data_IF_677432612200
#
_entry.id   IF_677432612200
#
_cell.length_a   1.000
_cell.length_b   1.000
_cell.length_c   1.000
_cell.angle_alpha   90.00
_cell.angle_beta   90.00
_cell.angle_gamma   90.00
#
_symmetry.space_group_name_H-M   'P 1'
#
loop_
_entity.id
_entity.type
_entity.pdbx_description
1 polymer ?
#
# COMPACT_ATOMS: atom_id res chain seq x y z
N UNK A 1 8.73 21.02 -0.31
CA UNK A 1 9.36 19.82 -0.44
C UNK A 1 10.73 20.34 -0.46
N UNK A 2 11.55 21.48 -1.22
CA UNK A 2 12.65 21.34 -1.79
C UNK A 2 13.74 21.83 -0.41
N UNK A 3 12.56 23.12 -0.34
CA UNK A 3 13.29 23.72 1.41
C UNK A 3 13.79 23.08 2.95
N UNK A 4 12.77 21.75 2.85
CA UNK A 4 12.60 20.68 3.91
C UNK A 4 13.98 19.65 3.58
N UNK A 5 13.92 19.42 2.33
CA UNK A 5 15.26 18.88 2.02
C UNK A 5 17.12 19.21 2.25
N UNK A 6 16.61 20.61 1.37
CA UNK A 6 18.29 21.53 1.87
C UNK A 6 18.27 21.69 3.16
N UNK A 7 17.32 22.02 4.03
CA UNK A 7 17.76 22.38 5.93
C UNK A 7 18.07 20.63 6.28
N UNK A 8 17.85 19.70 5.46
CA UNK A 8 18.12 18.19 6.31
C UNK A 8 16.87 17.67 7.37
N UNK A 9 15.79 17.59 6.87
CA UNK A 9 14.41 17.48 7.36
C UNK A 9 14.19 15.97 7.40
N UNK A 10 14.52 16.11 6.34
CA UNK A 10 14.29 14.38 5.82
C UNK A 10 15.14 13.78 6.10
N UNK A 11 14.51 12.73 6.53
CA UNK A 11 15.46 11.54 6.95
C UNK A 11 14.88 10.17 6.49
N UNK A 12 16.21 9.27 6.62
CA UNK A 12 16.51 7.47 5.47
C UNK A 12 14.65 6.86 6.04
N UNK A 13 14.06 6.64 4.67
CA UNK A 13 13.02 5.59 5.44
C UNK A 13 13.37 4.66 5.73
N UNK A 14 12.56 4.20 7.37
CA UNK A 14 12.89 3.20 7.61
C UNK A 14 11.80 2.05 7.96
N UNK A 15 11.83 1.16 7.41
CA UNK A 15 10.19 0.28 7.23
C UNK A 15 10.35 -1.33 7.97
N UNK A 16 9.57 -0.90 8.93
CA UNK A 16 9.81 -2.34 9.98
C UNK A 16 8.45 -3.12 9.18
N UNK A 17 9.56 -4.47 9.18
CA UNK A 17 8.47 -5.84 8.74
C UNK A 17 8.71 -7.27 9.48
N UNK A 18 7.09 -7.33 9.93
CA UNK A 18 7.13 -8.86 10.81
C UNK A 18 7.83 -9.93 10.02
N UNK A 19 8.28 -10.95 10.60
CA UNK A 19 9.16 -12.04 9.94
C UNK A 19 7.73 -13.41 10.24
N UNK A 20 7.96 -13.55 8.67
CA UNK A 20 7.16 -15.15 9.08
C UNK A 20 7.76 -16.15 10.03
N UNK A 21 8.70 -16.03 9.98
CA UNK A 21 9.69 -17.14 11.14
C UNK A 21 9.47 -16.63 12.66
N UNK A 22 9.64 -17.29 13.78
CA UNK A 22 9.43 -17.23 15.28
C UNK A 22 11.01 -17.16 15.24
N UNK A 23 11.30 -16.16 16.74
CA UNK A 23 12.56 -15.99 16.96
C UNK A 23 12.69 -17.63 17.62
N UNK A 24 14.11 -17.70 17.81
CA UNK A 24 14.32 -19.11 18.76
C UNK A 24 13.77 -19.06 20.46
N UNK A 25 12.88 -17.79 20.51
CA UNK A 25 12.17 -17.91 21.79
C UNK A 25 10.83 -17.83 21.80
N UNK A 26 10.57 -17.88 20.25
CA UNK A 26 8.82 -18.06 19.84
C UNK A 26 8.06 -16.90 19.74
N UNK A 27 9.17 -15.96 20.11
CA UNK A 27 8.73 -14.96 19.54
C UNK A 27 8.13 -14.23 18.25
N UNK A 28 7.47 -13.27 17.75
CA UNK A 28 7.34 -12.20 16.57
C UNK A 28 8.82 -11.55 16.65
N UNK A 29 9.17 -11.86 15.53
CA UNK A 29 10.62 -11.15 15.10
C UNK A 29 10.32 -10.07 13.92
N UNK A 30 10.91 -8.99 14.36
CA UNK A 30 10.68 -7.79 13.23
C UNK A 30 11.65 -7.40 12.55
N UNK A 31 12.20 -7.21 11.09
CA UNK A 31 13.26 -6.39 10.86
C UNK A 31 13.10 -5.22 10.53
N UNK A 32 14.14 -4.01 10.55
CA UNK A 32 14.04 -2.72 10.21
C UNK A 32 14.67 -2.71 8.95
N UNK A 33 14.67 -2.43 7.60
CA UNK A 33 15.00 -1.90 6.55
C UNK A 33 15.11 -0.71 6.27
N UNK A 34 16.17 0.28 5.93
CA UNK A 34 16.39 1.15 5.38
C UNK A 34 16.28 1.06 3.73
N UNK A 35 15.20 1.63 2.83
CA UNK A 35 14.71 1.53 1.80
C UNK A 35 16.35 2.69 0.85
N UNK A 36 16.59 1.82 -0.24
CA UNK A 36 17.40 2.79 -0.98
C UNK A 36 16.86 4.54 -1.20
N UNK A 37 17.78 5.25 -1.48
CA UNK A 37 17.87 6.49 -1.27
C UNK A 37 16.50 6.98 -1.46
N UNK A 38 15.62 6.51 -0.50
CA UNK A 38 14.13 7.04 -0.30
C UNK A 38 14.63 7.62 1.37
N UNK A 39 13.57 8.66 1.23
CA UNK A 39 14.03 9.59 2.81
C UNK A 39 12.07 10.01 2.55
N UNK A 40 12.18 10.40 4.09
CA UNK A 40 10.91 11.01 4.67
C UNK A 40 10.86 11.98 5.82
N UNK A 41 9.58 12.85 5.62
CA UNK A 41 9.13 13.34 6.93
C UNK A 41 8.11 13.38 7.33
N UNK A 42 7.65 13.39 8.99
CA UNK A 42 6.15 13.11 9.19
C UNK A 42 6.09 14.66 9.47
N UNK A 43 4.77 14.94 9.08
CA UNK A 43 4.74 16.56 10.25
C UNK A 43 3.76 16.76 10.87
N UNK A 44 3.48 15.67 11.47
CA UNK A 44 3.20 15.51 13.07
C UNK A 44 3.63 16.50 14.06
N UNK A 45 4.74 16.76 13.79
CA UNK A 45 5.54 18.13 14.79
C UNK A 45 5.11 19.44 14.25
N UNK A 46 4.48 20.08 15.61
CA UNK A 46 4.03 21.54 15.29
C UNK A 46 4.97 22.74 15.00
N UNK A 47 6.81 22.24 15.45
CA UNK A 47 7.58 23.12 15.26
C UNK A 47 8.01 23.43 13.97
N UNK A 48 8.38 21.75 13.47
CA UNK A 48 8.38 22.45 11.93
C UNK A 48 7.14 22.26 11.15
N UNK A 49 5.96 22.40 11.13
CA UNK A 49 4.49 22.90 10.42
C UNK A 49 4.90 24.82 10.28
N UNK A 50 5.18 24.83 11.44
CA UNK A 50 5.32 26.77 11.26
C UNK A 50 5.99 27.48 10.37
N UNK A 51 7.07 25.98 10.11
CA UNK A 51 8.26 26.62 8.78
C UNK A 51 7.69 26.45 7.44
N UNK A 52 6.38 25.70 7.08
CA UNK A 52 6.01 25.53 5.84
C UNK A 52 4.64 25.60 5.95
N UNK A 53 4.36 27.05 5.57
CA UNK A 53 3.10 27.58 5.67
C UNK A 53 1.96 26.61 5.24
N UNK A 54 1.91 26.86 3.89
CA UNK A 54 1.43 25.81 3.14
C UNK A 54 0.98 24.44 3.60
N UNK A 55 2.20 23.87 3.81
CA UNK A 55 1.80 22.47 4.53
C UNK A 55 0.85 22.22 5.53
N UNK A 56 1.39 23.48 6.33
CA UNK A 56 0.44 23.71 7.96
C UNK A 56 -1.00 23.73 7.46
N UNK A 57 -1.39 24.76 6.52
CA UNK A 57 -2.53 24.89 6.39
C UNK A 57 -3.24 23.32 5.63
N UNK A 58 -2.44 22.76 4.62
CA UNK A 58 -2.86 21.52 4.21
C UNK A 58 -2.92 20.42 5.38
N UNK A 59 -2.25 20.23 6.72
CA UNK A 59 -2.42 19.28 7.48
C UNK A 59 -3.96 19.93 8.21
N UNK A 60 -3.99 21.10 8.24
CA UNK A 60 -5.27 21.61 9.09
C UNK A 60 -6.90 21.36 8.10
N UNK A 61 -6.23 21.45 7.18
CA UNK A 61 -7.43 21.42 5.66
C UNK A 61 -8.56 20.25 5.85
N UNK A 62 -9.67 20.76 6.31
CA UNK A 62 -11.08 19.47 6.38
C UNK A 62 -11.59 19.28 4.81
N UNK A 63 -11.04 19.72 3.67
CA UNK A 63 -12.22 19.54 2.86
C UNK A 63 -12.30 17.77 2.15
N UNK A 64 -11.02 17.18 2.25
CA UNK A 64 -10.96 16.31 1.90
C UNK A 64 -11.66 15.05 2.96
N UNK A 65 -11.72 14.91 4.29
CA UNK A 65 -12.11 14.59 5.39
C UNK A 65 -13.93 14.44 5.12
N UNK A 66 -14.54 15.54 5.19
CA UNK A 66 -15.46 16.34 5.38
C UNK A 66 -16.49 16.12 3.86
N UNK A 67 -15.69 16.11 2.41
CA UNK A 67 -16.23 15.83 0.90
C UNK A 67 -16.23 14.52 1.43
N UNK A 68 -15.29 13.02 1.76
CA UNK A 68 -15.26 11.74 2.19
C UNK A 68 -16.57 11.08 2.80
N UNK A 69 -16.67 11.83 4.23
CA UNK A 69 -17.42 11.48 4.78
C UNK A 69 -19.28 12.00 4.50
N UNK A 70 -19.28 13.29 4.10
CA UNK A 70 -20.44 13.35 3.70
C UNK A 70 -20.77 12.39 2.08
N UNK A 71 -20.33 11.64 1.25
CA UNK A 71 -20.46 10.96 0.34
C UNK A 71 -20.13 8.94 0.71
N UNK A 72 -18.91 9.07 1.71
CA UNK A 72 -19.21 8.22 1.88
C UNK A 72 -19.05 7.53 3.47
N UNK A 73 -19.99 8.30 3.98
CA UNK A 73 -19.89 7.57 5.59
C UNK A 73 -20.01 6.53 6.52
N UNK A 74 -20.39 5.57 5.33
CA UNK A 74 -19.79 4.21 5.91
C UNK A 74 -18.85 3.89 6.65
N UNK A 75 -17.25 4.55 5.87
CA UNK A 75 -16.23 4.40 6.30
C UNK A 75 -15.65 4.80 7.77
N UNK A 76 -16.59 5.84 8.22
CA UNK A 76 -16.57 6.43 9.26
C UNK A 76 -15.30 7.12 9.95
N UNK A 77 -14.75 8.02 9.31
CA UNK A 77 -13.40 8.61 8.85
C UNK A 77 -13.33 9.36 10.44
N UNK A 78 -12.26 9.22 11.21
CA UNK A 78 -12.17 9.97 12.17
C UNK A 78 -11.14 11.60 11.92
N UNK A 79 -11.68 12.31 12.70
CA UNK A 79 -11.45 14.30 12.25
C UNK A 79 -10.40 14.47 13.03
N UNK A 80 -10.04 13.96 14.13
CA UNK A 80 -8.58 14.41 15.22
C UNK A 80 -7.51 14.33 14.58
N UNK A 81 -6.77 15.25 14.84
CA UNK A 81 -5.47 15.77 14.11
C UNK A 81 -4.52 14.25 14.94
N UNK A 82 -5.19 13.61 15.58
CA UNK A 82 -4.40 12.43 15.80
C UNK A 82 -4.22 10.97 14.92
N UNK A 83 -5.30 11.06 13.64
CA UNK A 83 -5.69 10.44 13.31
C UNK A 83 -5.77 10.67 11.74
N UNK A 84 -5.11 11.36 11.99
CA UNK A 84 -4.32 11.61 10.43
C UNK A 84 -2.72 11.96 10.44
N UNK A 85 -2.38 11.32 9.25
CA UNK A 85 -0.85 11.40 9.29
C UNK A 85 -0.71 12.02 7.77
N UNK A 86 0.23 13.00 7.22
CA UNK A 86 0.41 13.43 6.62
C UNK A 86 2.53 13.46 6.35
N UNK A 87 2.77 12.86 5.37
CA UNK A 87 3.65 11.99 5.63
C UNK A 87 4.38 13.00 3.77
N UNK A 88 5.42 13.40 4.17
CA UNK A 88 6.02 14.15 2.71
C UNK A 88 7.11 12.56 2.69
N UNK A 89 7.48 12.09 1.16
CA UNK A 89 8.63 11.49 0.55
C UNK A 89 9.18 11.73 -0.58
N UNK A 90 10.57 11.81 -0.52
CA UNK A 90 11.28 12.09 -1.38
C UNK A 90 12.02 10.84 -2.30
N UNK A 91 11.93 10.26 -3.20
CA UNK A 91 13.03 9.09 -3.50
C UNK A 91 14.28 10.20 -4.83
N UNK A 92 15.39 9.83 -4.76
CA UNK A 92 16.39 10.84 -5.33
C UNK A 92 16.65 10.13 -6.54
N UNK A 93 15.75 8.93 -7.05
CA UNK A 93 15.25 8.57 -8.59
C UNK A 93 16.76 7.65 -9.24
N UNK A 94 16.89 6.78 -8.08
CA UNK A 94 18.46 6.00 -7.98
C UNK A 94 18.00 4.70 -8.22
N UNK A 95 16.52 4.33 -8.80
CA UNK A 95 16.08 2.97 -8.21
C UNK A 95 14.73 3.59 -7.05
N UNK A 96 15.13 2.61 -5.97
CA UNK A 96 14.10 2.69 -4.61
C UNK A 96 12.57 2.76 -5.03
N UNK A 97 12.17 1.41 -4.49
CA UNK A 97 10.82 1.38 -4.61
C UNK A 97 10.00 0.81 -3.34
N UNK A 98 8.77 0.59 -3.81
CA UNK A 98 7.84 -0.02 -2.16
C UNK A 98 7.67 -1.38 -3.00
N UNK A 99 7.69 -2.69 -2.04
CA UNK A 99 7.22 -3.92 -2.70
C UNK A 99 5.70 -3.72 -2.72
N UNK A 100 5.28 -4.55 -3.29
CA UNK A 100 3.49 -4.91 -2.87
C UNK A 100 3.36 -5.14 -1.48
N UNK A 101 2.14 -4.31 -1.43
CA UNK A 101 1.30 -4.37 0.20
C UNK A 101 0.01 -3.37 0.26
N UNK A 102 -0.80 -3.21 1.48
CA UNK A 102 -1.25 -2.46 1.55
C UNK A 102 -0.81 -1.71 2.37
N UNK A 103 -1.61 -0.65 2.71
CA UNK A 103 -0.96 1.01 3.65
C UNK A 103 -2.03 0.35 5.17
N UNK A 104 -2.97 -0.75 5.38
CA UNK A 104 -3.31 -1.04 6.53
C UNK A 104 -3.46 -2.47 6.18
N UNK A 105 -2.66 -3.23 6.98
CA UNK A 105 -1.81 -4.71 6.54
C UNK A 105 -2.95 -5.33 7.38
N UNK A 106 -3.51 -4.65 8.51
CA UNK A 106 -3.84 -5.41 9.36
C UNK A 106 -3.87 -4.67 11.08
N UNK A 107 -4.27 -4.94 11.87
CA UNK A 107 -4.29 -4.66 13.59
C UNK A 107 -2.93 -4.30 13.44
N UNK A 108 -2.97 -3.72 14.84
CA UNK A 108 -3.34 -1.85 15.07
C UNK A 108 -3.35 -0.90 14.06
N UNK A 109 -3.45 -1.39 12.89
CA UNK A 109 -3.37 0.17 12.09
C UNK A 109 -4.92 0.47 11.63
N UNK A 110 -4.86 2.00 11.83
CA UNK A 110 -6.37 2.21 11.59
C UNK A 110 -6.24 2.92 10.34
N UNK A 111 -5.92 3.19 9.10
CA UNK A 111 -5.61 3.80 8.43
C UNK A 111 -6.91 3.14 7.40
N UNK A 112 -7.89 3.99 6.66
CA UNK A 112 -8.74 3.41 5.93
C UNK A 112 -8.50 4.00 4.54
N UNK A 113 -8.40 5.23 3.94
CA UNK A 113 -8.40 5.82 2.87
C UNK A 113 -6.64 6.95 3.05
N UNK A 114 -6.28 6.26 1.61
CA UNK A 114 -4.84 6.30 0.89
C UNK A 114 -5.11 7.70 0.11
N UNK A 115 -4.28 8.88 0.31
CA UNK A 115 -4.53 10.15 -0.62
C UNK A 115 -2.96 10.67 -0.75
N UNK A 116 -2.56 10.22 -2.17
CA UNK A 116 -1.26 10.71 -2.59
C UNK A 116 -1.39 11.91 -3.35
N UNK A 117 -0.52 13.16 -3.38
CA UNK A 117 -0.09 14.26 -4.18
C UNK A 117 1.18 14.32 -5.06
N UNK A 118 0.74 13.94 -5.98
CA UNK A 118 2.36 13.60 -6.24
C UNK A 118 2.55 15.14 -7.28
N UNK A 119 4.15 15.72 -6.85
CA UNK A 119 4.14 17.08 -7.38
C UNK A 119 5.87 17.14 -8.14
N UNK A 120 5.44 16.03 -9.35
CA UNK A 120 6.81 16.03 -10.52
C UNK A 120 6.38 16.91 -11.52
N UNK A 121 6.91 17.78 -11.55
CA UNK A 121 6.79 18.76 -13.20
C UNK A 121 7.32 17.74 -14.21
N UNK A 122 6.97 18.22 -15.50
CA UNK A 122 7.58 17.57 -16.20
C UNK A 122 8.05 16.24 -16.64
N UNK A 123 6.80 15.10 -15.64
CA UNK A 123 7.63 13.95 -15.67
C UNK A 123 6.86 13.01 -16.89
N UNK A 124 7.50 12.41 -17.61
CA UNK A 124 7.60 11.95 -18.45
C UNK A 124 7.55 10.07 -18.45
N UNK A 125 7.35 9.63 -19.96
CA UNK A 125 7.48 8.36 -19.60
C UNK A 125 9.01 7.50 -19.48
N UNK A 126 9.54 6.72 -18.67
CA UNK A 126 10.29 5.83 -18.33
C UNK A 126 11.01 6.64 -17.40
N UNK A 127 10.68 7.82 -16.92
CA UNK A 127 11.28 8.44 -15.38
C UNK A 127 10.41 7.31 -14.32
N UNK A 128 9.48 6.15 -14.52
CA UNK A 128 9.60 5.92 -13.36
C UNK A 128 8.75 5.90 -12.03
N UNK A 129 8.69 5.17 -11.29
CA UNK A 129 8.00 6.03 -9.58
C UNK A 129 6.20 5.69 -9.44
N UNK A 130 5.72 5.04 -10.75
CA UNK A 130 4.23 4.77 -11.01
C UNK A 130 3.74 4.23 -9.94
N UNK A 131 2.86 4.62 -9.54
CA UNK A 131 1.63 3.64 -8.53
C UNK A 131 1.28 2.48 -9.19
N UNK A 132 1.00 1.11 -8.88
CA UNK A 132 0.59 0.10 -9.63
C UNK A 132 -0.41 -0.46 -8.80
N UNK A 133 -1.60 0.20 -9.16
CA UNK A 133 -2.83 -0.75 -7.85
C UNK A 133 -2.79 -2.15 -8.76
N UNK A 134 -3.15 -3.13 -7.97
CA UNK A 134 -3.89 -4.36 -7.95
C UNK A 134 -4.85 -4.03 -7.38
N UNK A 135 -6.00 -3.67 -7.92
CA UNK A 135 -7.49 -3.93 -8.10
C UNK A 135 -7.78 -5.77 -7.68
N UNK A 136 -8.23 -6.45 -6.91
CA UNK A 136 -8.26 -7.76 -6.93
C UNK A 136 -9.23 -8.38 -7.83
N UNK A 137 -7.96 -9.46 -8.72
CA UNK A 137 -8.79 -10.32 -9.67
C UNK A 137 -8.74 -9.28 -10.84
N UNK A 138 -8.42 -8.23 -10.92
CA UNK A 138 -8.77 -7.20 -12.01
C UNK A 138 -7.21 -6.93 -12.99
N UNK A 139 -7.50 -5.87 -13.73
CA UNK A 139 -5.93 -6.04 -14.44
C UNK A 139 -5.19 -4.74 -13.98
N UNK A 140 -4.33 -4.57 -13.52
CA UNK A 140 -3.36 -3.91 -12.77
C UNK A 140 -3.86 -2.43 -13.31
N UNK A 141 -3.57 -1.33 -12.69
CA UNK A 141 -3.57 -0.21 -13.11
C UNK A 141 -2.85 0.64 -12.51
N UNK A 142 -1.96 1.47 -14.02
CA UNK A 142 -0.52 1.80 -13.50
C UNK A 142 -0.64 3.35 -13.30
N UNK A 143 -0.43 4.63 -12.79
CA UNK A 143 -0.59 5.24 -12.30
C UNK A 143 0.49 6.48 -12.47
N UNK A 144 0.89 7.39 -13.62
CA UNK A 144 1.97 8.27 -13.65
C UNK A 144 1.95 9.27 -12.84
N UNK A 145 3.08 9.35 -11.70
CA UNK A 145 3.72 10.63 -10.21
C UNK A 145 3.26 11.81 -11.16
N UNK A 146 2.40 11.94 -12.30
CA UNK A 146 2.28 13.37 -12.43
C UNK A 146 2.27 14.92 -11.69
N UNK A 147 2.81 15.98 -11.70
CA UNK A 147 2.42 17.23 -11.03
C UNK A 147 1.05 17.31 -11.03
N UNK A 148 1.00 17.73 -9.34
CA UNK A 148 -0.56 18.17 -9.22
C UNK A 148 -1.86 16.69 -9.36
N UNK A 149 -1.58 15.74 -9.71
CA UNK A 149 -2.17 14.30 -9.77
C UNK A 149 -2.24 14.23 -8.38
N UNK A 150 -3.84 13.84 -8.33
CA UNK A 150 -4.15 12.93 -6.35
C UNK A 150 -4.88 11.75 -6.95
N UNK A 151 -4.73 10.57 -6.21
CA UNK A 151 -4.79 9.03 -6.39
C UNK A 151 -5.12 9.33 -4.85
N UNK A 152 -6.88 8.38 -5.10
CA UNK A 152 -7.60 7.71 -3.45
C UNK A 152 -7.59 6.52 -4.03
N UNK A 153 -7.19 6.02 -2.82
CA UNK A 153 -7.72 4.60 -2.87
C UNK A 153 -7.44 3.79 -1.15
N UNK A 154 -8.37 2.82 -0.88
CA UNK A 154 -8.68 2.13 0.01
C UNK A 154 -7.48 1.13 0.99
N UNK A 155 -7.07 1.68 2.17
CA UNK A 155 -5.88 1.39 2.66
C UNK A 155 -5.65 -0.03 2.63
N UNK A 156 -6.75 -0.64 3.03
CA UNK A 156 -7.21 -1.88 3.66
C UNK A 156 -7.93 -3.27 2.81
N UNK A 157 -7.68 -3.03 1.30
CA UNK A 157 -7.92 -3.39 0.61
C UNK A 157 -8.01 -3.12 -0.76
N UNK A 158 -6.94 -2.49 -1.47
CA UNK A 158 -6.28 -1.94 -2.34
C UNK A 158 -4.44 -2.36 -2.31
N UNK A 159 -4.30 -3.51 -3.26
CA UNK A 159 -2.88 -3.96 -3.14
C UNK A 159 -2.33 -3.14 -4.21
N UNK A 160 -0.79 -2.61 -3.81
CA UNK A 160 -0.58 -1.69 -4.73
C UNK A 160 1.26 -1.73 -4.35
N UNK A 161 2.24 -1.45 -5.48
CA UNK A 161 3.58 -0.98 -5.18
C UNK A 161 3.42 0.07 -6.19
N UNK A 162 5.29 0.49 -5.76
CA UNK A 162 5.45 1.69 -6.16
C UNK A 162 6.71 1.19 -6.86
N UNK A 163 7.28 1.56 -8.26
CA UNK A 163 7.82 1.05 -9.30
C UNK A 163 9.54 1.53 -8.78
N UNK A 164 10.53 1.48 -9.27
CA UNK A 164 11.70 2.00 -9.58
C UNK A 164 11.36 3.23 -10.15
N UNK A 165 12.14 4.19 -9.67
CA UNK A 165 12.20 5.48 -9.84
C UNK A 165 13.96 5.93 -10.37
N UNK A 166 13.21 6.70 -11.38
CA UNK A 166 14.88 7.07 -12.60
C UNK A 166 15.41 8.69 -12.08
N UNK A 167 14.08 9.06 -11.55
CA UNK A 167 14.27 10.64 -11.54
C UNK A 167 13.97 11.24 -10.21
N UNK A 168 14.06 12.49 -9.44
CA UNK A 168 13.77 12.57 -8.46
C UNK A 168 12.21 12.78 -8.39
N UNK A 169 11.64 12.07 -7.41
CA UNK A 169 10.13 11.87 -7.24
C UNK A 169 9.83 12.50 -5.44
N UNK A 170 9.13 13.29 -5.56
CA UNK A 170 8.44 13.55 -4.66
C UNK A 170 6.60 13.50 -4.48
N UNK A 171 6.34 12.93 -2.97
CA UNK A 171 4.77 12.52 -3.15
C UNK A 171 4.51 13.18 -1.50
N UNK A 172 3.59 13.34 -1.88
CA UNK A 172 2.83 13.46 -0.32
C UNK A 172 1.55 12.56 -0.14
N UNK A 173 1.62 11.91 1.48
CA UNK A 173 1.01 11.37 1.32
C UNK A 173 -0.22 11.77 2.56
N UNK A 174 -1.55 11.87 2.61
CA UNK A 174 -2.35 12.04 3.65
C UNK A 174 -3.37 10.56 3.77
N UNK A 175 -3.03 10.08 4.76
CA UNK A 175 -4.12 8.84 5.38
C UNK A 175 -4.54 9.38 6.53
N UNK A 176 -6.08 8.92 6.58
CA UNK A 176 -7.21 8.56 6.74
C UNK A 176 -7.80 7.64 7.91
N UNK A 177 -7.63 7.86 9.20
CA UNK A 177 -8.15 6.69 9.60
C UNK A 177 -9.67 6.19 10.35
N UNK A 178 -9.41 5.17 9.93
CA UNK A 178 -11.86 4.62 10.21
C UNK A 178 -11.50 4.22 11.37
N UNK A 179 -12.89 4.25 12.31
CA UNK A 179 -13.32 3.87 13.69
C UNK A 179 -13.44 2.04 13.01
N UNK A 180 -14.07 1.92 12.09
CA UNK A 180 -14.22 0.18 12.19
C UNK A 180 -13.53 0.03 10.95
N UNK A 181 -12.00 -0.10 10.96
CA UNK A 181 -11.02 -0.80 10.17
C UNK A 181 -10.83 -2.15 10.96
N UNK A 182 -10.17 -3.19 10.24
CA UNK A 182 -9.68 -4.17 11.00
C UNK A 182 -10.98 -4.84 11.64
N UNK A 183 -12.25 -4.79 11.50
CA UNK A 183 -13.75 -5.72 12.28
C UNK A 183 -13.53 -6.83 12.07
N UNK A 184 -13.70 -8.26 12.86
CA UNK A 184 -14.11 -9.29 12.99
C UNK A 184 -14.86 -9.90 11.40
N UNK A 185 -15.36 -8.89 10.93
CA UNK A 185 -15.89 -9.09 9.64
C UNK A 185 -15.13 -9.23 8.33
N UNK A 186 -14.49 -8.92 8.38
CA UNK A 186 -13.56 -8.08 7.44
C UNK A 186 -12.31 -9.29 7.35
N UNK A 187 -12.13 -10.15 8.28
CA UNK A 187 -11.74 -11.33 8.53
C UNK A 187 -12.21 -12.72 8.17
N UNK A 188 -13.38 -12.47 7.40
CA UNK A 188 -13.69 -13.74 7.26
C UNK A 188 -15.06 -13.62 5.74
N UNK A 189 -14.90 -14.86 4.88
CA UNK A 189 -15.75 -14.66 3.90
C UNK A 189 -16.91 -15.74 3.95
N UNK A 190 -18.23 -15.17 3.12
CA UNK A 190 -19.22 -16.11 3.42
C UNK A 190 -19.51 -16.22 1.80
N UNK A 191 -19.60 -17.62 2.01
CA UNK A 191 -20.43 -18.22 0.86
C UNK A 191 -22.09 -18.67 0.84
N UNK A 192 -23.03 -18.16 0.08
CA UNK A 192 -23.95 -18.09 0.11
C UNK A 192 -24.75 -19.09 -0.81
N UNK A 193 -25.77 -19.58 -1.13
CA UNK A 193 -26.63 -19.93 -1.56
C UNK A 193 -27.21 -19.63 -2.89
N UNK A 194 -26.99 -18.34 -3.24
CA UNK A 194 -26.94 -17.83 -4.26
C UNK A 194 -25.80 -17.86 -4.96
N UNK A 195 -24.47 -17.79 -4.59
CA UNK A 195 -23.35 -17.96 -4.80
C UNK A 195 -23.42 -18.86 -6.08
N UNK A 196 -23.82 -20.09 -5.78
CA UNK A 196 -23.67 -21.50 -6.12
C UNK A 196 -23.91 -21.62 -7.10
N UNK A 197 -25.26 -20.44 -7.90
CA UNK A 197 -25.92 -20.41 -8.93
C UNK A 197 -25.00 -18.93 -9.67
N UNK A 198 -24.24 -18.12 -8.68
CA UNK A 198 -23.38 -17.29 -9.88
C UNK A 198 -22.28 -16.83 -8.67
N UNK A 199 -21.04 -17.35 -9.97
CA UNK A 199 -19.73 -16.78 -8.77
C UNK A 199 -19.27 -15.26 -8.50
N UNK A 200 -20.05 -14.67 -9.64
CA UNK A 200 -19.47 -13.37 -9.91
C UNK A 200 -19.84 -12.17 -8.40
N UNK A 201 -21.34 -12.76 -7.90
CA UNK A 201 -21.78 -11.84 -6.76
C UNK A 201 -20.64 -12.51 -5.78
N UNK A 202 -19.80 -13.48 -5.39
CA UNK A 202 -18.84 -13.69 -4.82
C UNK A 202 -17.47 -12.95 -4.93
N UNK A 203 -17.15 -13.21 -5.98
CA UNK A 203 -16.00 -12.66 -6.68
C UNK A 203 -15.47 -11.56 -5.79
N UNK A 204 -16.95 -10.16 -6.53
CA UNK A 204 -17.06 -9.13 -6.50
C UNK A 204 -17.13 -8.34 -4.86
N UNK A 205 -17.76 -9.63 -3.90
CA UNK A 205 -17.25 -9.22 -2.65
C UNK A 205 -16.21 -9.71 -2.03
N UNK A 206 -15.16 -10.59 -2.31
CA UNK A 206 -14.30 -10.94 -2.29
C UNK A 206 -13.20 -9.66 -2.51
N UNK A 207 -13.48 -9.12 -3.88
CA UNK A 207 -12.72 -7.92 -4.37
C UNK A 207 -13.01 -6.58 -3.52
N UNK A 208 -14.10 -6.39 -2.69
CA UNK A 208 -13.95 -4.95 -1.74
C UNK A 208 -14.13 -5.55 -0.35
N UNK A 209 -13.17 -6.86 -0.05
CA UNK A 209 -13.24 -7.00 1.41
C UNK A 209 -11.78 -7.18 1.71
N UNK A 210 -11.24 -6.52 2.82
CA UNK A 210 -10.06 -6.73 3.66
C UNK A 210 -9.55 -7.99 3.45
N UNK A 211 -10.38 -8.98 3.51
CA UNK A 211 -9.75 -10.32 3.95
C UNK A 211 -9.06 -10.92 2.67
N UNK A 212 -8.76 -10.28 1.43
CA UNK A 212 -7.79 -10.50 0.16
C UNK A 212 -7.14 -10.38 0.82
N UNK A 213 -6.13 -9.79 2.06
CA UNK A 213 -4.66 -9.40 2.88
C UNK A 213 -4.68 -10.81 2.75
N UNK A 214 -4.78 -11.94 3.26
CA UNK A 214 -4.72 -12.71 3.53
C UNK A 214 -4.28 -13.61 2.34
N UNK A 215 -5.17 -13.75 1.62
CA UNK A 215 -4.90 -14.51 0.10
C UNK A 215 -3.32 -13.95 -0.91
N UNK A 216 -3.58 -12.73 -1.27
CA UNK A 216 -2.85 -11.77 -2.39
C UNK A 216 -1.38 -12.15 -2.31
N UNK A 217 -0.53 -12.77 -1.76
CA UNK A 217 0.49 -13.35 -1.66
C UNK A 217 0.43 -14.62 -2.17
N UNK A 218 -0.38 -15.39 -2.05
CA UNK A 218 -0.54 -16.69 -3.35
C UNK A 218 -1.33 -16.34 -4.46
N UNK A 219 -2.28 -15.61 -4.71
CA UNK A 219 -2.65 -14.74 -5.52
C UNK A 219 -2.05 -13.66 -6.73
N UNK A 220 -0.67 -13.30 -6.14
CA UNK A 220 -0.15 -12.09 -6.81
C UNK A 220 1.44 -12.32 -6.22
N UNK A 221 1.50 -13.97 -5.93
CA UNK A 221 3.09 -14.65 -5.69
C UNK A 221 4.14 -14.23 -6.54
N UNK A 222 3.99 -13.94 -8.39
CA UNK A 222 4.82 -13.58 -8.81
C UNK A 222 5.09 -12.16 -8.86
N UNK A 223 4.04 -11.15 -8.68
CA UNK A 223 4.30 -9.17 -8.34
C UNK A 223 4.90 -9.30 -7.05
N UNK A 224 4.69 -10.08 -6.13
CA UNK A 224 5.35 -9.55 -4.85
C UNK A 224 6.86 -10.45 -4.82
N UNK A 225 7.10 -11.53 -5.68
CA UNK A 225 8.26 -11.83 -5.91
C UNK A 225 9.04 -10.60 -6.46
N UNK A 226 8.65 -9.98 -7.56
CA UNK A 226 9.41 -9.32 -8.96
C UNK A 226 9.72 -7.88 -8.09
N UNK A 227 8.87 -7.41 -6.93
CA UNK A 227 8.85 -6.12 -6.32
C UNK A 227 10.02 -5.87 -5.50
N UNK A 228 9.93 -7.26 -4.86
CA UNK A 228 10.56 -7.75 -3.69
C UNK A 228 12.45 -7.72 -4.24
N UNK A 229 12.52 -8.16 -5.24
CA UNK A 229 13.61 -8.28 -6.01
C UNK A 229 14.12 -6.49 -6.54
N UNK A 230 13.32 -5.92 -7.06
CA UNK A 230 13.17 -4.97 -7.77
C UNK A 230 14.20 -3.82 -6.54
N UNK A 231 12.86 -3.93 -5.63
CA UNK A 231 13.20 -2.99 -4.01
C UNK A 231 14.54 -3.32 -3.31
N UNK A 232 15.28 -4.63 -3.68
CA UNK A 232 16.97 -4.97 -2.38
C UNK A 232 17.52 -4.40 -3.25
N UNK A 233 17.21 -4.44 -4.62
CA UNK A 233 18.69 -4.39 -5.65
C UNK A 233 19.80 -5.38 -6.15
N UNK A 234 20.14 -5.82 -4.81
CA UNK A 234 20.99 -7.07 -4.71
C UNK A 234 20.34 -8.06 -3.56
N UNK A 235 20.64 -9.43 -3.76
CA UNK A 235 20.67 -10.31 -3.03
C UNK A 235 21.34 -10.23 -1.65
N UNK A 236 22.29 -9.60 -1.65
CA UNK A 236 23.76 -9.26 -0.52
C UNK A 236 23.03 -7.92 0.58
N UNK A 237 21.51 -7.32 0.23
CA UNK A 237 21.39 -6.28 0.97
C UNK A 237 21.41 -6.92 2.17
N UNK A 238 21.22 -6.37 3.10
CA UNK A 238 20.84 -6.97 4.58
C UNK A 238 19.13 -6.87 4.81
N UNK A 239 18.37 -7.30 5.13
CA UNK A 239 17.12 -7.12 5.12
C UNK A 239 16.77 -7.96 3.57
N UNK A 240 17.07 -7.64 2.55
CA UNK A 240 16.78 -8.57 1.28
C UNK A 240 16.27 -10.45 1.33
N UNK A 241 17.31 -11.02 2.81
CA UNK A 241 17.33 -12.35 2.54
C UNK A 241 15.95 -12.78 3.40
N UNK A 242 15.98 -11.87 4.64
CA UNK A 242 15.01 -12.12 5.52
C UNK A 242 13.87 -11.50 4.96
N UNK A 243 13.34 -10.84 4.62
CA UNK A 243 11.93 -10.55 2.96
C UNK A 243 11.58 -11.70 2.00
N UNK A 244 12.61 -11.79 1.64
CA UNK A 244 12.43 -13.25 0.59
C UNK A 244 12.10 -14.73 1.24
N UNK A 245 12.85 -15.00 2.13
CA UNK A 245 12.98 -16.04 2.93
C UNK A 245 11.14 -15.98 3.63
N UNK A 246 11.08 -14.94 4.00
CA UNK A 246 9.33 -14.39 4.91
C UNK A 246 8.66 -14.84 3.70
N UNK A 247 8.57 -14.04 2.41
CA UNK A 247 8.00 -14.89 1.46
C UNK A 247 7.80 -16.00 1.33
N UNK A 248 8.91 -16.74 0.93
CA UNK A 248 9.18 -18.44 0.82
C UNK A 248 7.98 -19.15 1.64
N UNK A 249 8.34 -18.57 3.47
CA UNK A 249 7.66 -19.36 4.19
C UNK A 249 6.80 -19.15 4.30
N UNK A 250 6.17 -17.89 4.06
CA UNK A 250 4.42 -17.73 4.05
C UNK A 250 3.62 -18.71 3.10
N UNK A 251 4.76 -18.75 1.64
CA UNK A 251 4.10 -19.24 0.40
C UNK A 251 4.29 -21.21 0.64
N UNK A 252 5.31 -21.50 1.06
CA UNK A 252 5.54 -23.07 1.70
C UNK A 252 3.88 -23.18 3.02
N UNK A 253 3.89 -22.61 3.75
CA UNK A 253 2.54 -22.66 4.57
C UNK A 253 1.43 -22.70 3.67
N UNK A 254 1.16 -21.76 2.86
CA UNK A 254 -0.11 -21.63 1.67
C UNK A 254 -0.32 -23.19 1.04
N UNK A 255 1.28 -23.83 0.53
CA UNK A 255 0.99 -24.92 0.31
C UNK A 255 0.45 -26.04 0.81
N UNK A 256 0.97 -26.06 2.07
CA UNK A 256 0.84 -27.20 2.95
C UNK A 256 -0.53 -27.28 3.73
N UNK A 257 -1.51 -26.21 3.09
CA UNK A 257 -2.58 -26.21 3.82
C UNK A 257 -3.50 -26.41 2.21
N UNK A 258 -3.52 -27.47 1.92
CA UNK A 258 -3.85 -27.67 0.84
C UNK A 258 -5.29 -27.45 0.38
N UNK A 259 -6.57 -27.46 1.16
CA UNK A 259 -8.11 -26.26 0.70
C UNK A 259 -7.40 -24.93 0.77
N UNK A 260 -6.60 -24.07 1.29
CA UNK A 260 -6.43 -22.65 0.80
C UNK A 260 -5.52 -22.88 -0.42
N UNK A 261 -4.60 -23.61 -0.40
CA UNK A 261 -3.93 -23.50 -1.96
C UNK A 261 -5.48 -23.86 -3.25
N UNK A 262 -5.50 -24.71 -2.81
CA UNK A 262 -6.82 -24.81 -4.03
C UNK A 262 -7.44 -23.87 -4.35
N UNK A 263 -7.87 -22.95 -3.13
CA UNK A 263 -9.04 -22.07 -3.44
C UNK A 263 -7.90 -20.31 -4.28
N UNK A 264 -6.78 -20.46 -3.22
CA UNK A 264 -6.05 -19.11 -4.32
C UNK A 264 -6.01 -19.92 -5.85
N UNK A 265 -5.61 -21.48 -5.89
CA UNK A 265 -5.51 -21.63 -7.42
C UNK A 265 -6.73 -21.23 -8.17
N UNK A 266 -7.99 -21.62 -7.68
CA UNK A 266 -9.04 -21.45 -8.13
C UNK A 266 -9.05 -19.71 -8.74
N UNK A 267 -8.47 -19.19 -7.65
CA UNK A 267 -8.61 -17.19 -7.53
C UNK A 267 -7.57 -17.31 -8.85
N UNK A 268 -6.60 -17.65 -8.76
CA UNK A 268 -5.79 -17.27 -10.03
C UNK A 268 -6.32 -17.50 -11.62
N UNK A 269 -6.63 -18.62 -11.68
CA UNK A 269 -7.40 -19.02 -12.67
C UNK A 269 -8.59 -18.11 -13.26
N UNK A 270 -8.97 -17.65 -12.26
CA UNK A 270 -10.16 -16.38 -12.45
C UNK A 270 -9.23 -15.08 -12.46
N UNK A 271 -8.29 -14.17 -12.33
CA UNK A 271 -7.25 -13.66 -12.76
C UNK A 271 -6.66 -13.35 -13.89
N UNK A 272 -6.41 -15.21 -14.33
CA UNK A 272 -5.96 -15.36 -15.75
C UNK A 272 -6.88 -15.12 -16.83
N UNK A 273 -8.42 -15.35 -16.75
CA UNK A 273 -9.23 -15.10 -17.69
C UNK A 273 -9.61 -13.81 -17.55
N UNK A 274 -9.74 -13.10 -16.97
CA UNK A 274 -9.92 -11.45 -16.38
C UNK A 274 -9.08 -10.60 -18.13
N UNK A 275 -9.72 -10.52 -18.80
CA UNK A 275 -9.09 -9.43 -19.88
C UNK A 275 -9.78 -7.87 -20.07
N UNK A 276 -10.49 -7.59 -18.83
CA UNK A 276 -11.35 -6.41 -18.83
C UNK A 276 -10.29 -5.28 -18.81
N UNK A 277 -10.51 -4.47 -19.53
CA UNK A 277 -9.66 -2.72 -19.36
C UNK A 277 -10.00 -2.24 -18.63
N UNK A 278 -9.41 -1.36 -17.18
CA UNK A 278 -9.70 -0.17 -16.56
C UNK A 278 -10.59 0.53 -17.36
N UNK A 279 -11.90 0.88 -16.65
CA UNK A 279 -12.54 1.88 -17.49
C UNK A 279 -12.25 3.22 -17.10
N UNK A 280 -11.55 4.00 -17.59
CA UNK A 280 -11.25 5.69 -17.61
C UNK A 280 -12.26 7.08 -17.66
N UNK A 281 -12.62 6.68 -16.79
CA UNK A 281 -13.72 8.40 -16.92
C UNK A 281 -12.96 9.11 -16.40
N UNK A 282 -13.29 10.01 -17.89
CA UNK A 282 -12.62 11.83 -17.89
C UNK A 282 -13.32 12.58 -17.43
#
# INVERSE_FOLDING_TARGET
>A
MRWLNDQNHFQPNKTQFALTQKGTDGKPQAFHFVKPHIFEVDLHDASLRTKVPELDALFHSTELPDALTKYLPQYDLQFSTSDRTLKLQRNAGHGGCFPCHYDNPGAPNKRKVTCLLYLNDGWEQGDGGEVQLFPFLQQPVTVAPKMDRVVLFQSDCMLHRVLPSHAERYVLTIWLDGAKVNAPKDSQLRLTQSDLADWFGFLERLRRSPVQRLLSRGVYEEEYYESLMECMQSTSTAGCVELLKSHETHLENVKRNVPLYNFIKRLRDVRAMNNEDPVYLG
#
